data_IF_608398761213
#
_entry.id   IF_608398761213
#
_cell.length_a   1.000
_cell.length_b   1.000
_cell.length_c   1.000
_cell.angle_alpha   90.00
_cell.angle_beta   90.00
_cell.angle_gamma   90.00
#
_symmetry.space_group_name_H-M   'P 1'
#
loop_
_entity.id
_entity.type
_entity.pdbx_description
1 polymer ?
#
# COMPACT_ATOMS: atom_id res chain seq x y z
N UNK A 1 1.19 13.18 17.70
CA UNK A 1 1.23 13.42 16.37
C UNK A 1 2.01 12.29 15.36
N UNK A 2 1.03 11.00 14.75
CA UNK A 2 1.68 9.91 14.44
C UNK A 2 2.84 9.89 13.47
N UNK A 3 3.37 11.15 12.90
CA UNK A 3 4.28 10.96 11.68
C UNK A 3 5.94 11.26 12.65
N UNK A 4 5.45 12.34 13.61
CA UNK A 4 6.40 12.43 14.49
C UNK A 4 6.76 11.11 15.30
N UNK A 5 5.87 10.54 15.74
CA UNK A 5 5.71 9.28 17.12
C UNK A 5 6.69 8.39 16.00
N UNK A 6 6.13 7.94 14.39
CA UNK A 6 7.62 7.35 13.97
C UNK A 6 8.48 7.44 13.41
N UNK A 7 9.08 8.75 13.25
CA UNK A 7 10.67 9.26 13.00
C UNK A 7 10.75 9.03 14.45
N UNK A 8 10.35 9.27 15.42
CA UNK A 8 10.95 8.94 16.70
C UNK A 8 11.18 7.50 16.90
N UNK A 9 10.10 6.53 16.75
CA UNK A 9 10.88 5.07 17.23
C UNK A 9 11.55 4.53 16.17
N UNK A 10 11.44 4.43 15.12
CA UNK A 10 12.54 4.41 14.11
C UNK A 10 13.92 4.38 14.27
N UNK A 11 13.82 6.04 14.70
CA UNK A 11 15.19 6.13 15.68
C UNK A 11 15.96 5.54 16.69
N UNK A 12 14.39 5.53 18.15
CA UNK A 12 15.04 4.76 18.83
C UNK A 12 15.41 3.67 18.62
N UNK A 13 14.71 3.03 17.78
CA UNK A 13 15.20 0.95 17.88
C UNK A 13 15.37 1.26 16.53
N UNK A 14 17.04 1.28 16.10
CA UNK A 14 17.20 1.06 14.57
C UNK A 14 17.10 0.04 14.45
N UNK A 15 17.34 -1.30 15.01
CA UNK A 15 17.14 -2.64 15.01
C UNK A 15 15.46 -2.92 14.29
N UNK A 16 14.79 -2.35 14.84
CA UNK A 16 12.93 -2.72 14.41
C UNK A 16 12.94 -2.84 13.12
N UNK A 17 12.57 -3.31 12.56
CA UNK A 17 11.89 -3.35 11.04
C UNK A 17 10.06 -3.17 10.99
N UNK A 18 9.68 -1.60 10.63
CA UNK A 18 8.33 -1.65 10.87
C UNK A 18 7.87 -1.58 9.40
N UNK A 19 6.78 -2.67 9.13
CA UNK A 19 5.66 -2.50 7.93
C UNK A 19 4.82 -1.55 7.90
N UNK A 20 4.70 -0.61 7.57
CA UNK A 20 2.90 -0.07 7.31
C UNK A 20 2.15 -0.26 6.50
N UNK A 21 1.32 -0.91 6.89
CA UNK A 21 0.38 -1.47 6.24
C UNK A 21 -0.97 -0.62 5.63
N UNK A 22 -0.99 -0.58 4.13
CA UNK A 22 -2.32 0.41 3.42
C UNK A 22 -1.77 1.40 2.77
N UNK A 23 -0.62 1.02 2.41
CA UNK A 23 0.50 2.44 1.60
C UNK A 23 0.51 3.52 2.81
N UNK A 24 1.13 3.02 4.04
CA UNK A 24 0.95 3.77 5.43
C UNK A 24 -0.55 4.31 5.67
N UNK A 25 -1.71 3.70 5.32
CA UNK A 25 -2.98 4.51 5.63
C UNK A 25 -3.27 5.24 4.44
N UNK A 26 -2.61 5.40 3.39
CA UNK A 26 -2.79 6.30 2.26
C UNK A 26 -3.84 5.52 1.02
N UNK A 27 -5.17 5.84 1.85
CA UNK A 27 -6.31 4.88 0.96
C UNK A 27 -6.78 6.23 -0.04
N UNK A 28 -6.18 7.54 -0.14
CA UNK A 28 -6.12 8.74 -1.10
C UNK A 28 -4.85 9.27 -1.45
N UNK A 29 -4.46 10.00 -2.90
CA UNK A 29 -3.23 10.64 -3.20
C UNK A 29 -2.66 11.52 -2.14
N UNK A 30 -4.12 12.42 -1.91
CA UNK A 30 -3.59 13.68 -0.64
C UNK A 30 -3.04 13.06 0.77
N UNK A 31 -3.74 11.59 0.67
CA UNK A 31 -2.70 11.63 2.18
C UNK A 31 -1.16 10.67 1.74
N UNK A 32 -1.30 10.58 0.53
CA UNK A 32 -0.16 9.91 0.27
C UNK A 32 0.96 11.24 0.04
N UNK A 33 0.81 12.03 -0.86
CA UNK A 33 1.31 13.16 -1.12
C UNK A 33 2.14 13.95 0.31
N UNK A 34 0.80 14.03 1.14
CA UNK A 34 1.41 14.51 2.48
C UNK A 34 2.91 13.62 3.07
N UNK A 35 2.48 12.27 2.84
CA UNK A 35 3.19 11.36 3.95
C UNK A 35 4.58 11.33 3.04
N UNK A 36 4.39 10.96 1.84
CA UNK A 36 5.70 10.21 0.66
C UNK A 36 6.94 10.46 1.08
N UNK A 37 6.81 12.15 1.17
CA UNK A 37 8.06 12.86 1.33
C UNK A 37 9.15 12.40 2.73
N UNK A 38 8.21 12.64 3.89
CA UNK A 38 8.53 12.14 4.95
C UNK A 38 8.75 10.95 5.17
N UNK A 39 8.30 9.53 4.95
CA UNK A 39 8.60 8.61 5.37
C UNK A 39 9.67 8.05 4.00
N UNK A 40 9.83 8.42 3.18
CA UNK A 40 10.85 8.30 2.20
C UNK A 40 12.04 8.27 3.25
N UNK A 41 12.24 9.44 4.03
CA UNK A 41 13.79 9.64 4.59
C UNK A 41 14.08 8.82 5.84
N UNK A 42 12.70 7.80 6.28
CA UNK A 42 12.74 6.98 7.20
C UNK A 42 13.43 5.32 6.85
N UNK A 43 14.25 5.55 7.85
CA UNK A 43 15.30 4.11 7.93
C UNK A 43 13.86 2.78 8.11
N UNK A 44 14.51 1.44 8.12
CA UNK A 44 13.93 0.74 8.53
C UNK A 44 12.50 0.82 7.67
N UNK A 45 11.71 1.26 7.24
CA UNK A 45 10.51 1.21 7.05
C UNK A 45 10.20 0.38 5.57
N UNK A 46 8.92 0.06 5.79
CA UNK A 46 8.32 -1.52 4.58
C UNK A 46 6.97 -1.18 4.84
N UNK A 47 6.39 -1.15 3.45
CA UNK A 47 5.01 -1.01 2.75
C UNK A 47 4.65 -2.29 2.49
N UNK A 48 2.89 -2.69 3.27
CA UNK A 48 2.31 -2.92 2.57
C UNK A 48 1.04 -2.03 2.00
N UNK A 49 0.86 -2.66 0.36
CA UNK A 49 -0.21 -2.24 -0.50
C UNK A 49 -1.67 -2.85 -0.15
N UNK A 50 -2.05 -3.57 0.96
CA UNK A 50 -3.54 -3.97 1.25
C UNK A 50 -4.25 -2.98 1.04
N UNK A 51 -6.00 -3.43 0.56
CA UNK A 51 -6.75 -2.86 0.39
C UNK A 51 -6.72 -1.23 0.10
N UNK A 52 -5.59 -1.09 -0.60
CA UNK A 52 -6.07 0.35 -1.15
C UNK A 52 -6.32 0.37 -2.85
N UNK A 53 -7.51 1.07 -2.69
CA UNK A 53 -7.89 1.25 -4.16
C UNK A 53 -7.71 2.35 -5.09
N UNK A 54 -6.73 3.22 -4.26
CA UNK A 54 -6.59 4.67 -5.20
C UNK A 54 -5.35 4.41 -5.87
N UNK A 55 -5.36 4.97 -7.32
CA UNK A 55 -4.24 4.51 -8.03
C UNK A 55 -3.21 5.38 -8.02
N UNK A 56 -3.59 6.65 -7.73
CA UNK A 56 -2.32 7.48 -7.07
C UNK A 56 -1.66 7.50 -5.82
N UNK A 57 -2.57 6.97 -5.19
CA UNK A 57 -1.48 5.97 -3.58
C UNK A 57 -0.69 5.12 -4.27
N UNK A 58 -0.98 4.00 -4.54
CA UNK A 58 -0.28 3.00 -5.63
C UNK A 58 1.23 4.09 -6.03
N UNK A 59 0.98 4.63 -7.22
CA UNK A 59 1.97 5.35 -8.16
C UNK A 59 3.10 6.31 -7.29
N UNK A 60 2.36 7.01 -6.28
CA UNK A 60 3.42 7.95 -5.97
C UNK A 60 4.48 6.89 -4.78
N UNK A 61 3.59 5.73 -4.06
CA UNK A 61 4.28 5.28 -3.24
C UNK A 61 5.61 4.28 -4.46
N UNK A 62 4.96 3.58 -5.28
CA UNK A 62 6.35 3.23 -5.88
C UNK A 62 7.07 3.96 -6.88
N UNK A 63 6.48 5.47 -7.19
CA UNK A 63 7.51 6.19 -7.77
C UNK A 63 8.78 6.63 -6.84
N UNK A 64 8.34 7.49 -5.49
CA UNK A 64 8.75 7.93 -4.33
C UNK A 64 9.75 6.96 -3.45
N UNK A 65 9.01 5.90 -3.34
CA UNK A 65 9.56 4.84 -2.57
C UNK A 65 10.76 3.74 -3.06
N UNK A 66 11.82 3.28 -2.44
CA UNK A 66 12.63 2.13 -2.82
C UNK A 66 11.51 1.10 -2.91
N UNK A 67 11.13 1.00 -4.45
CA UNK A 67 10.68 -0.33 -4.91
C UNK A 67 11.03 -1.67 -3.85
N UNK A 68 12.17 -2.03 -3.41
CA UNK A 68 12.56 -3.20 -2.27
C UNK A 68 11.86 -3.45 -1.53
N UNK A 69 11.43 -2.05 -0.97
CA UNK A 69 10.73 -2.18 0.27
C UNK A 69 8.98 -1.62 0.81
N UNK A 70 8.37 -1.99 -0.73
CA UNK A 70 7.02 -1.86 -1.06
C UNK A 70 6.37 -3.85 -1.34
N UNK A 71 5.35 -4.01 -0.84
CA UNK A 71 4.98 -5.57 -0.58
C UNK A 71 3.72 -5.55 -1.12
N UNK A 72 3.22 -6.75 -1.85
CA UNK A 72 1.85 -6.62 -1.77
C UNK A 72 1.23 -7.01 -0.64
N UNK A 73 0.14 -6.68 -0.13
CA UNK A 73 -0.45 -7.26 0.79
C UNK A 73 -2.33 -7.32 0.22
N UNK A 74 -2.69 -7.95 1.01
CA UNK A 74 -3.97 -8.81 0.68
C UNK A 74 -5.29 -7.74 1.88
N UNK A 75 -4.95 -7.87 2.69
CA UNK A 75 -5.92 -7.82 4.05
C UNK A 75 -6.80 -8.32 4.02
N UNK A 76 -6.21 -10.07 3.71
CA UNK A 76 -7.23 -10.83 3.95
C UNK A 76 -7.69 -11.06 5.23
N UNK A 77 -8.34 -11.28 5.78
CA UNK A 77 -9.83 -12.31 5.92
C UNK A 77 -11.20 -10.90 5.96
N UNK A 78 -10.61 -9.78 6.13
CA UNK A 78 -11.86 -8.60 6.64
C UNK A 78 -11.87 -7.98 5.10
N UNK A 79 -10.91 -6.99 4.82
CA UNK A 79 -10.89 -6.23 3.45
C UNK A 79 -10.70 -7.12 2.07
N UNK A 80 -9.72 -7.13 1.73
CA UNK A 80 -9.67 -8.01 0.87
C UNK A 80 -10.64 -9.35 0.04
N UNK A 81 -11.53 -9.29 1.07
CA UNK A 81 -12.68 -10.85 0.52
C UNK A 81 -13.87 -9.96 0.68
N UNK A 82 -14.16 -8.40 0.77
CA UNK A 82 -15.33 -7.80 0.82
C UNK A 82 -15.35 -7.74 -0.57
N UNK A 83 -17.04 -7.46 -0.95
CA UNK A 83 -17.26 -7.22 -2.21
C UNK A 83 -17.51 -5.55 -2.49
N UNK A 84 -16.48 -4.96 -3.24
CA UNK A 84 -16.58 -3.45 -3.52
C UNK A 84 -15.13 -2.70 -3.57
N UNK A 85 -15.56 -1.61 -2.94
CA UNK A 85 -13.68 -0.92 -3.17
C UNK A 85 -13.77 0.03 -2.20
N UNK A 86 -12.81 0.56 -1.75
CA UNK A 86 -12.13 1.89 -1.18
C UNK A 86 -12.37 3.02 -2.09
N UNK A 87 -13.30 4.03 -2.02
CA UNK A 87 -13.30 4.93 -2.97
C UNK A 87 -13.25 6.39 -2.13
N UNK A 88 -13.14 7.58 -3.18
CA UNK A 88 -12.71 8.93 -1.95
C UNK A 88 -13.45 9.87 -2.63
N UNK A 89 -13.28 10.62 -1.58
CA UNK A 89 -14.19 11.72 -1.42
C UNK A 89 -13.63 12.82 -0.94
N UNK A 90 -12.86 13.86 -2.02
CA UNK A 90 -11.48 14.39 -1.48
C UNK A 90 -10.94 13.85 -0.65
N UNK A 91 -10.51 14.35 0.79
CA UNK A 91 -9.32 13.98 1.64
C UNK A 91 -10.24 12.48 2.43
N UNK A 92 -11.67 12.59 2.28
CA UNK A 92 -11.64 11.09 3.19
C UNK A 92 -12.26 10.07 2.15
N UNK A 93 -12.17 8.69 2.58
CA UNK A 93 -12.64 7.95 1.79
C UNK A 93 -13.83 6.67 2.70
N UNK A 94 -13.90 5.79 1.65
CA UNK A 94 -15.33 5.07 2.78
C UNK A 94 -15.48 3.37 1.83
N UNK A 95 -15.36 2.50 2.43
CA UNK A 95 -16.22 1.69 1.44
C UNK A 95 -17.39 1.39 0.38
N UNK A 96 -17.14 1.16 -0.46
CA UNK A 96 -18.28 0.79 -1.71
C UNK A 96 -19.05 -0.16 -1.54
N UNK A 97 -19.65 -0.94 -1.21
CA UNK A 97 -19.74 -2.49 -1.61
C UNK A 97 -20.64 -2.41 -2.83
N UNK A 98 -20.67 -1.63 -3.70
CA UNK A 98 -21.47 -1.78 -5.16
C UNK A 98 -22.69 -1.12 -5.01
N UNK A 99 -23.31 -0.72 -6.59
CA UNK A 99 -24.43 0.21 -6.09
C UNK A 99 -25.67 -0.89 -6.08
N UNK A 100 -26.47 -1.26 -5.20
CA UNK A 100 -27.90 -2.27 -5.14
C UNK A 100 -28.29 -0.74 -4.94
N UNK A 101 -28.54 0.55 -4.82
CA UNK A 101 -29.62 1.54 -4.70
C UNK A 101 -29.34 2.68 -5.56
N UNK A 102 -29.11 2.17 -6.81
CA UNK A 102 -28.92 3.26 -7.78
C UNK A 102 -28.11 4.64 -7.71
N UNK A 103 -26.93 4.69 -7.22
CA UNK A 103 -26.76 6.08 -7.52
C UNK A 103 -26.20 6.03 -9.27
N UNK A 104 -26.66 7.00 -9.62
CA UNK A 104 -26.65 7.16 -11.10
C UNK A 104 -25.02 7.84 -11.60
N UNK A 105 -24.46 6.75 -11.89
CA UNK A 105 -23.42 7.46 -12.96
C UNK A 105 -21.86 6.59 -11.90
N UNK A 106 -22.55 5.87 -10.93
CA UNK A 106 -21.31 4.76 -10.30
C UNK A 106 -21.40 3.35 -10.98
N UNK A 107 -19.78 2.93 -10.90
CA UNK A 107 -19.92 1.51 -11.52
C UNK A 107 -20.86 0.43 -10.87
N UNK A 108 -21.67 -0.12 -10.73
CA UNK A 108 -22.36 -1.26 -10.20
C UNK A 108 -21.56 -2.51 -10.26
N UNK A 109 -20.55 -2.75 -11.32
CA UNK A 109 -19.66 -3.75 -11.09
C UNK A 109 -18.69 -4.17 -9.82
N UNK A 110 -18.59 -3.27 -9.27
CA UNK A 110 -17.45 -3.41 -7.99
C UNK A 110 -17.67 -5.30 -8.06
N UNK A 111 -16.35 -5.36 -7.86
CA UNK A 111 -16.13 -6.95 -7.54
C UNK A 111 -15.59 -7.31 -6.06
N UNK A 112 -14.15 -7.82 -5.76
CA UNK A 112 -13.76 -7.78 -4.25
C UNK A 112 -12.80 -6.94 -4.31
N UNK A 113 -12.39 -5.96 -3.00
CA UNK A 113 -11.81 -5.05 -2.59
C UNK A 113 -10.52 -5.59 -3.42
N UNK A 114 -9.43 -6.85 -3.07
CA UNK A 114 -8.46 -7.31 -3.77
C UNK A 114 -8.40 -7.30 -5.35
N UNK A 115 -9.04 -7.82 -5.90
CA UNK A 115 -9.13 -7.40 -7.51
C UNK A 115 -9.28 -5.57 -7.84
N UNK A 116 -10.41 -5.31 -7.19
CA UNK A 116 -9.77 -3.51 -7.72
C UNK A 116 -8.78 -3.63 -7.02
N UNK A 117 -7.81 -3.55 -6.20
CA UNK A 117 -6.60 -3.12 -5.52
C UNK A 117 -5.62 -3.60 -6.88
N UNK A 118 -5.98 -4.92 -7.39
CA UNK A 118 -4.77 -5.47 -8.27
C UNK A 118 -4.83 -4.86 -9.72
N UNK A 119 -5.90 -4.42 -10.28
CA UNK A 119 -6.49 -3.25 -11.48
C UNK A 119 -5.85 -2.27 -10.99
N UNK A 120 -5.64 -1.45 -10.34
CA UNK A 120 -4.41 -0.30 -9.89
C UNK A 120 -2.65 -0.38 -9.93
N UNK A 121 -2.77 -1.60 -9.62
CA UNK A 121 -1.67 -2.14 -9.05
C UNK A 121 -0.48 -1.90 -10.79
N UNK A 122 -1.42 -3.32 -11.53
CA UNK A 122 -1.51 -3.37 -12.71
C UNK A 122 -1.54 -1.75 -13.85
N UNK A 123 -2.30 -1.13 -13.54
CA UNK A 123 -1.99 0.17 -14.07
C UNK A 123 -0.69 0.90 -13.70
N UNK A 124 -0.50 1.31 -12.06
CA UNK A 124 0.61 1.35 -12.11
C UNK A 124 1.96 1.29 -12.60
N UNK A 125 1.97 -0.40 -12.49
CA UNK A 125 3.11 -1.03 -13.20
C UNK A 125 3.49 -0.57 -14.63
N UNK A 126 2.64 -0.20 -15.44
CA UNK A 126 1.93 0.42 -16.72
C UNK A 126 2.59 1.36 -16.82
N UNK A 127 1.88 2.49 -16.07
CA UNK A 127 2.59 4.10 -15.86
C UNK A 127 3.73 3.82 -15.74
N UNK A 128 4.80 3.19 -14.92
CA UNK A 128 5.52 3.31 -13.87
C UNK A 128 6.52 2.49 -14.84
N UNK A 129 6.28 1.11 -16.16
CA UNK A 129 7.28 0.60 -16.80
C UNK A 129 7.92 0.05 -16.35
N UNK A 130 7.12 -0.68 -15.01
CA UNK A 130 7.72 -2.00 -13.97
C UNK A 130 8.27 -3.26 -15.24
N UNK A 131 9.60 -3.48 -14.94
CA UNK A 131 10.26 -4.69 -15.48
C UNK A 131 9.31 -5.73 -14.86
N UNK A 132 9.38 -7.09 -15.69
CA UNK A 132 9.10 -8.03 -15.05
C UNK A 132 9.22 -8.35 -13.60
N UNK A 133 10.94 -8.53 -13.53
CA UNK A 133 11.38 -8.93 -12.55
C UNK A 133 10.98 -7.56 -11.10
N UNK A 134 10.99 -6.44 -11.00
CA UNK A 134 9.78 -5.56 -10.34
C UNK A 134 8.76 -5.66 -9.86
N UNK A 135 7.58 -6.53 -10.84
CA UNK A 135 6.42 -7.09 -10.83
C UNK A 135 6.51 -8.30 -9.59
N UNK A 136 7.50 -8.84 -10.22
CA UNK A 136 7.98 -10.48 -9.24
C UNK A 136 8.50 -9.91 -7.93
N UNK A 137 9.05 -8.75 -7.47
CA UNK A 137 9.63 -8.83 -6.65
C UNK A 137 8.32 -8.18 -5.48
N UNK A 138 7.77 -7.22 -6.36
CA UNK A 138 6.56 -6.81 -5.25
C UNK A 138 5.59 -7.43 -4.95
N UNK A 139 5.61 -8.59 -5.67
CA UNK A 139 3.84 -9.61 -5.23
C UNK A 139 4.77 -10.92 -4.34
N UNK A 140 5.70 -11.11 -4.40
CA UNK A 140 6.59 -12.28 -3.90
C UNK A 140 8.19 -11.96 -2.92
N UNK A 141 8.83 -11.28 -4.12
CA UNK A 141 10.76 -11.32 -3.76
C UNK A 141 10.78 -10.17 -2.79
N UNK A 142 10.03 -9.18 -2.52
CA UNK A 142 10.14 -8.20 -1.44
C UNK A 142 9.98 -8.38 0.09
N UNK A 143 8.90 -9.69 -0.15
CA UNK A 143 8.38 -9.95 1.22
C UNK A 143 8.91 -11.06 1.54
N UNK A 144 10.17 -11.98 0.93
CA UNK A 144 10.85 -13.03 1.12
C UNK A 144 12.59 -12.37 1.94
N UNK A 145 12.53 -11.16 0.39
CA UNK A 145 14.03 -10.47 1.73
C UNK A 145 13.86 -9.52 2.93
N UNK A 146 12.59 -9.21 3.02
CA UNK A 146 12.02 -8.99 4.61
C UNK A 146 12.19 -10.35 5.22
N UNK A 147 11.76 -11.18 4.99
CA UNK A 147 11.59 -12.31 5.99
C UNK A 147 13.05 -13.11 6.56
N UNK A 148 14.03 -12.91 5.14
CA UNK A 148 15.31 -13.14 5.27
C UNK A 148 16.35 -11.93 6.14
N UNK A 149 15.88 -10.56 6.38
CA UNK A 149 16.76 -10.13 7.10
C UNK A 149 16.56 -10.64 8.25
N UNK A 150 14.72 -10.38 8.80
CA UNK A 150 14.20 -10.35 10.50
C UNK A 150 14.95 -11.86 10.93
N UNK A 151 15.31 -12.77 10.04
CA UNK A 151 15.84 -13.93 10.51
C UNK A 151 17.08 -13.92 11.01
N UNK A 152 18.36 -13.50 10.42
CA UNK A 152 19.54 -13.17 10.67
C UNK A 152 19.84 -12.35 11.59
N UNK A 153 18.66 -11.33 11.88
CA UNK A 153 19.06 -10.33 12.85
C UNK A 153 18.64 -11.42 14.23
N UNK A 154 17.59 -12.19 14.53
CA UNK A 154 17.61 -13.03 15.15
C UNK A 154 18.58 -13.89 15.87
N UNK A 155 19.43 -14.60 15.02
CA UNK A 155 20.51 -15.51 14.72
C UNK A 155 22.30 -14.61 15.80
N UNK A 156 22.31 -13.19 15.35
CA UNK A 156 23.23 -12.61 15.93
C UNK A 156 23.40 -11.51 17.06
#
# INVERSE_FOLDING_TARGET
DNQRDLERYTREYPGAQWILAHCARSFNAFMMEDSIRFLCDLPNIWYDTSAVNDLYSHFLLMKHEDRKRVMFGSDNVVAGCARGKYITYGRAWLHYPGNEEGTPHCDSRATLVIYEQLIQERQVAQMLELSRDEIEDHFAGNAFRFLARMRKAQSS
#
